data_IF_642198738069
#
_entry.id   IF_642198738069
#
_cell.length_a   1.000
_cell.length_b   1.000
_cell.length_c   1.000
_cell.angle_alpha   90.00
_cell.angle_beta   90.00
_cell.angle_gamma   90.00
#
_symmetry.space_group_name_H-M   'P 1'
#
loop_
_entity.id
_entity.type
_entity.pdbx_description
1 polymer ?
#
# COMPACT_ATOMS: atom_id res chain seq x y z
N UNK A 1 -20.19 -7.62 -11.39
CA UNK A 1 -20.47 -6.18 -11.34
C UNK A 1 -19.45 -5.33 -10.21
N UNK A 2 -19.39 -3.98 -10.15
CA UNK A 2 -18.21 -3.85 -9.58
C UNK A 2 -18.64 -4.01 -7.80
N UNK A 3 -17.84 -4.74 -6.79
CA UNK A 3 -18.43 -4.87 -5.49
C UNK A 3 -18.83 -3.68 -4.38
N UNK A 4 -18.19 -2.23 -4.68
CA UNK A 4 -18.70 -1.09 -4.40
C UNK A 4 -20.24 -0.86 -5.01
N UNK A 5 -20.63 -0.66 -6.52
CA UNK A 5 -21.56 -0.84 -6.55
C UNK A 5 -23.16 -1.48 -5.71
N UNK A 6 -22.83 -3.22 -5.79
CA UNK A 6 -23.56 -3.72 -4.68
C UNK A 6 -24.00 -3.62 -3.18
N UNK A 7 -22.28 -2.90 -2.65
CA UNK A 7 -22.66 -1.96 -1.31
C UNK A 7 -23.37 -0.83 -1.16
N UNK A 8 -23.47 0.05 -2.40
CA UNK A 8 -24.30 1.30 -2.57
C UNK A 8 -25.48 1.15 -2.54
N UNK A 9 -25.85 -0.30 -3.52
CA UNK A 9 -27.50 -0.87 -3.22
C UNK A 9 -27.70 -1.34 -2.79
N UNK A 10 -26.90 -1.71 -1.13
CA UNK A 10 -27.66 -2.18 -0.29
C UNK A 10 -27.69 -0.99 1.06
N UNK A 11 -27.75 0.36 0.50
CA UNK A 11 -28.10 1.59 1.43
C UNK A 11 -26.46 1.61 2.18
N UNK A 12 -25.22 0.87 2.03
CA UNK A 12 -24.01 1.40 2.92
C UNK A 12 -23.45 2.48 1.93
N UNK A 13 -23.18 3.84 2.69
CA UNK A 13 -22.55 4.98 2.05
C UNK A 13 -21.23 4.81 2.27
N UNK A 14 -20.71 4.13 1.48
CA UNK A 14 -18.99 3.73 1.06
C UNK A 14 -18.67 4.34 0.48
N UNK A 15 -17.44 5.47 -0.22
CA UNK A 15 -17.06 6.03 -1.52
C UNK A 15 -15.39 4.44 -1.88
N UNK A 16 -15.83 4.48 -3.06
CA UNK A 16 -14.48 3.59 -3.22
C UNK A 16 -13.30 5.00 -4.35
N UNK A 17 -12.13 5.21 -3.69
CA UNK A 17 -11.14 6.18 -3.86
C UNK A 17 -10.22 4.97 -4.76
N UNK A 18 -10.08 5.19 -5.84
CA UNK A 18 -9.01 4.88 -6.80
C UNK A 18 -7.85 5.41 -6.75
N UNK A 19 -6.44 4.94 -6.30
CA UNK A 19 -5.22 5.86 -6.55
C UNK A 19 -4.52 5.09 -7.50
N UNK A 20 -3.51 5.75 -8.41
CA UNK A 20 -2.77 5.16 -8.88
C UNK A 20 -1.00 5.03 -8.42
N UNK A 21 -0.73 4.00 -8.72
CA UNK A 21 0.80 3.91 -8.44
C UNK A 21 1.91 5.10 -8.41
N UNK A 22 1.50 6.13 -8.77
CA UNK A 22 2.18 6.78 -9.06
C UNK A 22 1.81 7.97 -8.44
N UNK A 23 0.68 8.10 -7.85
CA UNK A 23 0.57 8.49 -6.54
C UNK A 23 0.89 8.24 -5.56
N UNK A 24 1.05 6.93 -5.12
CA UNK A 24 1.20 6.82 -4.09
C UNK A 24 1.78 7.77 -3.05
N UNK A 25 2.73 8.86 -3.32
CA UNK A 25 3.62 9.63 -2.64
C UNK A 25 2.63 10.64 -2.29
N UNK A 26 1.44 10.61 -2.47
CA UNK A 26 -0.41 11.52 -2.36
C UNK A 26 -0.74 10.82 -0.98
N UNK A 27 -0.84 9.61 -0.82
CA UNK A 27 -1.45 8.96 -0.11
C UNK A 27 -1.73 9.08 1.53
N UNK A 28 -0.50 9.47 2.30
CA UNK A 28 -0.52 10.33 3.66
C UNK A 28 -1.38 11.41 3.70
N UNK A 29 -1.42 12.33 2.22
CA UNK A 29 -2.03 13.49 2.58
C UNK A 29 -3.81 12.82 2.57
N UNK A 30 -3.90 12.29 1.32
CA UNK A 30 -5.33 11.29 1.15
C UNK A 30 -5.81 10.98 2.70
N UNK A 31 -5.12 10.14 3.19
CA UNK A 31 -5.79 9.88 4.39
C UNK A 31 -6.21 10.78 5.16
N UNK A 32 -5.68 11.63 5.42
CA UNK A 32 -5.89 12.66 6.28
C UNK A 32 -6.80 13.60 5.81
N UNK A 33 -7.35 14.09 4.76
CA UNK A 33 -8.07 14.19 4.29
C UNK A 33 -9.58 13.55 4.20
N UNK A 34 -9.49 12.44 3.90
CA UNK A 34 -10.41 11.26 3.98
C UNK A 34 -10.67 11.41 5.24
N UNK A 35 -9.95 11.03 6.41
CA UNK A 35 -10.07 11.10 7.78
C UNK A 35 -11.00 12.41 8.28
N UNK A 36 -11.08 13.52 7.70
CA UNK A 36 -11.81 14.70 8.00
C UNK A 36 -13.68 14.58 7.34
N UNK A 37 -13.90 13.45 6.62
CA UNK A 37 -15.28 13.55 6.41
C UNK A 37 -16.04 12.34 6.74
N UNK A 38 -17.05 12.82 7.34
CA UNK A 38 -18.16 11.67 7.59
C UNK A 38 -18.52 10.75 6.86
N UNK A 39 -17.64 10.20 6.24
CA UNK A 39 -17.90 9.13 5.21
C UNK A 39 -17.15 8.02 5.44
N UNK A 40 -17.67 6.31 4.76
CA UNK A 40 -16.68 5.36 5.15
C UNK A 40 -16.10 5.35 3.52
N UNK A 41 -14.60 4.99 3.50
CA UNK A 41 -13.96 4.37 2.34
C UNK A 41 -13.24 3.89 2.30
N UNK A 42 -13.00 3.05 1.17
CA UNK A 42 -12.46 1.97 0.69
C UNK A 42 -11.40 2.59 -0.74
N UNK A 43 -9.70 2.67 -0.24
CA UNK A 43 -8.93 3.20 -0.88
C UNK A 43 -8.43 2.08 -1.82
N UNK A 44 -8.21 1.82 -2.83
CA UNK A 44 -7.73 0.76 -3.21
C UNK A 44 -7.14 1.36 -5.05
N UNK A 45 -5.77 0.75 -4.47
CA UNK A 45 -4.65 0.35 -5.66
C UNK A 45 -4.59 -0.57 -6.39
N UNK A 46 -4.27 -1.23 -7.15
CA UNK A 46 -3.67 -2.25 -8.64
C UNK A 46 -2.44 -2.43 -8.50
N UNK A 47 -2.22 -3.62 -8.88
CA UNK A 47 -0.57 -3.81 -9.50
C UNK A 47 0.66 -3.09 -8.90
N UNK A 48 0.45 -2.80 -7.57
CA UNK A 48 1.64 -2.54 -6.74
C UNK A 48 3.09 -2.86 -7.05
N UNK A 49 3.87 -2.35 -7.87
CA UNK A 49 5.18 -2.88 -7.93
C UNK A 49 6.36 -1.80 -7.77
N UNK A 50 7.48 -2.15 -6.91
CA UNK A 50 8.29 -1.04 -6.25
C UNK A 50 9.85 -1.32 -7.31
N UNK A 51 10.04 -0.07 -8.06
CA UNK A 51 11.65 -0.44 -8.60
C UNK A 51 12.90 0.46 -7.71
N UNK A 52 13.61 -0.46 -8.40
CA UNK A 52 15.01 0.07 -7.07
C UNK A 52 15.31 1.29 -7.18
N UNK A 53 15.18 1.85 -5.86
CA UNK A 53 15.33 3.40 -5.32
C UNK A 53 14.00 4.85 -5.76
N UNK A 54 12.71 3.37 -5.33
CA UNK A 54 11.57 4.40 -5.77
C UNK A 54 11.34 4.78 -4.54
N UNK A 55 10.85 6.02 -3.61
CA UNK A 55 10.45 6.14 -2.66
C UNK A 55 9.30 6.21 -2.04
N UNK A 56 8.36 5.55 -2.74
CA UNK A 56 6.76 5.17 -2.91
C UNK A 56 6.47 4.48 -1.50
N UNK A 57 7.78 3.60 -1.85
CA UNK A 57 7.38 2.96 -0.15
C UNK A 57 7.41 2.67 0.93
N UNK A 58 7.95 3.96 1.19
CA UNK A 58 8.19 5.04 2.28
C UNK A 58 6.62 5.28 2.87
N UNK A 59 6.23 5.87 1.73
CA UNK A 59 4.52 6.48 1.78
C UNK A 59 3.52 5.94 1.53
N UNK A 60 3.71 4.47 1.39
CA UNK A 60 2.87 3.12 1.40
C UNK A 60 3.04 2.91 3.37
N UNK A 61 4.20 2.49 3.21
CA UNK A 61 4.36 1.77 4.68
C UNK A 61 4.13 2.81 6.17
N UNK A 62 4.29 4.08 5.90
CA UNK A 62 3.57 4.99 6.72
C UNK A 62 2.26 4.56 6.78
N UNK A 63 1.30 4.66 5.41
CA UNK A 63 0.21 4.87 5.67
C UNK A 63 -0.41 3.34 6.55
N UNK A 64 0.19 2.57 5.94
CA UNK A 64 -0.31 0.67 6.34
C UNK A 64 0.38 0.62 7.61
N UNK A 65 1.52 0.82 8.90
CA UNK A 65 1.81 1.12 10.11
C UNK A 65 0.86 2.14 10.69
N UNK A 66 0.42 3.12 10.14
CA UNK A 66 -0.49 4.08 10.52
C UNK A 66 0.79 5.02 11.33
N UNK A 67 1.42 5.91 10.83
CA UNK A 67 2.55 6.96 11.59
C UNK A 67 2.24 7.48 12.71
N UNK A 68 2.53 8.83 13.10
CA UNK A 68 2.47 9.51 14.61
C UNK A 68 0.55 9.69 14.52
N UNK A 69 -0.38 9.65 13.07
CA UNK A 69 -1.79 9.48 13.67
C UNK A 69 -2.66 8.13 13.46
N UNK A 70 -1.98 7.16 13.24
CA UNK A 70 -3.24 6.04 12.63
C UNK A 70 -3.36 5.94 11.27
N UNK A 71 -3.88 5.01 11.02
CA UNK A 71 -5.06 4.77 10.09
C UNK A 71 -6.48 5.49 10.61
N UNK A 72 -6.94 6.20 9.85
CA UNK A 72 -8.49 6.78 10.04
C UNK A 72 -9.39 5.36 10.12
N UNK A 73 -10.65 5.61 11.19
CA UNK A 73 -11.07 4.29 11.50
C UNK A 73 -12.41 4.02 10.32
N UNK A 74 -12.40 5.78 9.63
CA UNK A 74 -13.58 5.50 8.18
C UNK A 74 -12.54 5.23 6.99
N UNK A 75 -11.54 4.44 7.23
CA UNK A 75 -10.69 4.33 5.42
C UNK A 75 -9.69 3.03 5.65
N UNK A 76 -10.49 2.26 4.65
CA UNK A 76 -9.76 0.50 4.47
C UNK A 76 -9.00 1.29 3.58
N UNK A 77 -7.58 0.74 3.49
CA UNK A 77 -6.78 0.82 2.33
C UNK A 77 -6.76 -0.70 1.47
N UNK A 78 -6.82 -1.03 0.04
CA UNK A 78 -6.63 -2.08 -0.57
C UNK A 78 -6.12 -2.28 -1.16
N UNK A 79 -5.04 -3.09 -1.54
CA UNK A 79 -3.80 -2.85 -3.04
C UNK A 79 -3.98 -4.71 -2.81
N UNK A 80 -3.42 -4.94 -4.48
CA UNK A 80 -3.15 -6.04 -5.19
C UNK A 80 -1.68 -5.80 -5.25
N UNK A 81 -0.93 -6.90 -5.52
CA UNK A 81 0.51 -6.58 -5.48
C UNK A 81 1.00 -8.22 -6.50
N UNK A 82 2.29 -7.66 -7.05
CA UNK A 82 2.61 -8.97 -7.18
C UNK A 82 3.86 -9.80 -6.19
N UNK A 83 4.04 -10.69 -5.98
CA UNK A 83 5.29 -10.94 -5.01
C UNK A 83 6.61 -10.57 -5.72
N UNK A 84 6.70 -10.96 -6.71
CA UNK A 84 7.86 -11.09 -7.31
C UNK A 84 8.02 -9.77 -7.72
N UNK A 85 7.34 -8.31 -7.66
CA UNK A 85 7.73 -7.23 -7.88
C UNK A 85 7.25 -6.17 -6.26
N UNK A 86 7.39 -6.96 -5.71
CA UNK A 86 7.39 -6.74 -3.83
C UNK A 86 9.31 -6.88 -3.58
N UNK A 87 9.35 -8.50 -4.00
CA UNK A 87 10.31 -9.02 -3.79
C UNK A 87 11.78 -9.17 -5.07
N UNK A 88 12.07 -8.21 -5.89
CA UNK A 88 12.75 -8.72 -6.82
C UNK A 88 14.42 -9.23 -6.51
N UNK A 89 14.39 -10.64 -7.37
CA UNK A 89 15.67 -11.71 -6.75
C UNK A 89 17.18 -10.95 -7.16
N UNK A 90 17.06 -10.28 -8.28
CA UNK A 90 17.75 -9.17 -8.07
C UNK A 90 18.31 -8.65 -7.19
N UNK A 91 17.69 -7.84 -6.46
CA UNK A 91 18.12 -7.39 -5.63
C UNK A 91 18.79 -8.03 -4.30
N UNK A 92 18.09 -9.21 -3.76
CA UNK A 92 18.22 -10.60 -3.17
C UNK A 92 20.11 -10.90 -3.49
N UNK A 93 20.29 -10.81 -4.96
CA UNK A 93 21.79 -11.69 -5.46
C UNK A 93 22.87 -10.38 -4.84
N UNK A 94 22.47 -9.02 -5.54
CA UNK A 94 23.19 -8.29 -6.06
C UNK A 94 23.68 -7.59 -4.53
N UNK A 95 23.06 -7.27 -3.36
CA UNK A 95 23.18 -7.50 -1.85
C UNK A 95 24.05 -8.05 -1.15
N UNK A 96 23.70 -9.62 -2.01
CA UNK A 96 24.54 -10.18 -1.53
C UNK A 96 26.28 -10.83 -1.58
N UNK A 97 26.75 -10.21 -2.98
CA UNK A 97 27.53 -10.11 -3.70
C UNK A 97 28.63 -8.79 -3.34
N UNK A 98 27.55 -7.95 -2.98
CA UNK A 98 28.95 -6.42 -3.26
C UNK A 98 28.84 -5.83 -1.97
N UNK A 99 28.14 -5.23 -1.14
CA UNK A 99 27.62 -4.63 0.30
C UNK A 99 28.33 -5.49 1.23
N UNK A 100 28.73 -4.19 1.76
CA UNK A 100 29.91 -4.61 3.58
C UNK A 100 28.72 -4.13 4.37
N UNK A 101 27.57 -3.88 3.95
CA UNK A 101 25.84 -3.37 4.75
C UNK A 101 24.99 -3.78 3.82
N UNK A 102 24.55 -5.23 4.13
CA UNK A 102 23.14 -5.63 3.02
C UNK A 102 22.06 -5.32 4.24
N UNK A 103 21.41 -4.52 4.38
CA UNK A 103 20.25 -4.46 5.23
C UNK A 103 19.01 -3.96 5.16
N UNK A 104 19.02 -2.52 4.69
CA UNK A 104 17.34 -1.64 4.91
C UNK A 104 17.39 -1.66 3.92
N UNK A 105 17.59 -1.93 2.38
CA UNK A 105 16.36 -1.87 1.62
C UNK A 105 15.56 -3.22 1.02
N UNK A 106 16.00 -4.37 1.71
CA UNK A 106 15.62 -5.61 1.39
C UNK A 106 14.41 -6.11 2.90
N UNK A 107 15.06 -5.14 3.73
CA UNK A 107 14.33 -5.83 5.48
C UNK A 107 12.84 -4.53 4.78
N UNK A 108 13.71 -3.67 4.68
CA UNK A 108 12.03 -2.14 4.40
C UNK A 108 10.88 -2.97 3.33
N UNK A 109 11.30 -3.57 2.69
CA UNK A 109 10.55 -4.52 1.62
C UNK A 109 9.79 -5.76 1.86
N UNK A 110 10.81 -6.69 3.01
CA UNK A 110 9.92 -8.05 3.85
C UNK A 110 8.83 -7.24 4.93
N UNK A 111 9.60 -6.32 5.16
CA UNK A 111 8.28 -6.17 6.45
C UNK A 111 6.89 -5.12 5.86
N UNK A 112 7.47 -4.60 4.70
CA UNK A 112 5.89 -3.88 3.72
C UNK A 112 5.56 -5.64 3.47
N UNK A 113 5.85 -6.78 2.72
CA UNK A 113 5.24 -8.13 2.17
C UNK A 113 4.60 -8.86 3.44
N UNK A 114 4.86 -8.63 4.92
CA UNK A 114 4.45 -9.18 5.82
C UNK A 114 3.24 -8.34 6.14
N UNK A 115 2.72 -7.06 5.18
CA UNK A 115 1.06 -6.05 5.47
C UNK A 115 0.24 -6.59 4.19
N UNK A 116 0.62 -7.50 3.83
CA UNK A 116 -0.28 -8.11 2.29
C UNK A 116 -0.93 -9.33 3.37
N UNK A 117 -2.04 -9.31 4.42
CA UNK A 117 -2.72 -10.22 4.93
C UNK A 117 -3.39 -11.44 4.41
N UNK A 118 -3.23 -11.36 3.01
CA UNK A 118 -3.52 -12.00 1.93
C UNK A 118 -3.42 -12.67 0.94
N UNK A 119 -2.64 -14.01 0.69
CA UNK A 119 -1.76 -14.13 -0.37
C UNK A 119 -2.56 -15.36 -1.60
N UNK A 120 -3.22 -14.62 -2.79
CA UNK A 120 -3.63 -15.38 -3.92
C UNK A 120 -2.65 -16.10 -4.59
N UNK A 121 -2.20 -17.46 -4.21
CA UNK A 121 -1.12 -18.18 -5.14
C UNK A 121 0.02 -18.72 -4.48
#
# INVERSE_FOLDING_TARGET
KAVHGTVTERGMDCALVEIHREDIDDLPFLMSFLAAVDRQFIVFTDDLTFDHGDSSYKSLKAALDGGVEGRPENVIFYATSNRRHLMPRQMIENERSTAINPSEGVEESVSLSDRFGLWVG
#
